data_IF_298582802288
#
_entry.id   IF_298582802288
#
_cell.length_a   1.000
_cell.length_b   1.000
_cell.length_c   1.000
_cell.angle_alpha   90.00
_cell.angle_beta   90.00
_cell.angle_gamma   90.00
#
_symmetry.space_group_name_H-M   'P 1'
#
loop_
_entity.id
_entity.type
_entity.pdbx_description
1 polymer ?
#
# COMPACT_ATOMS: atom_id res chain seq x y z
N UNK A 1 63.91 23.63 -13.56
CA UNK A 1 62.61 22.80 -14.47
C UNK A 1 61.50 22.74 -13.31
N UNK A 2 60.53 23.55 -13.33
CA UNK A 2 59.68 23.07 -12.36
C UNK A 2 58.70 22.09 -13.03
N UNK A 3 59.04 20.64 -12.58
CA UNK A 3 57.92 19.76 -12.70
C UNK A 3 56.60 19.85 -12.17
N UNK A 4 55.70 20.67 -12.50
CA UNK A 4 54.17 20.74 -12.31
C UNK A 4 53.68 19.59 -12.06
N UNK A 5 53.34 19.00 -10.63
CA UNK A 5 52.90 17.63 -10.13
C UNK A 5 51.15 18.53 -10.19
N UNK A 6 50.40 17.86 -10.92
CA UNK A 6 48.98 18.13 -11.17
C UNK A 6 48.60 17.27 -10.00
N UNK A 7 48.03 17.05 -9.13
CA UNK A 7 47.70 16.15 -8.38
C UNK A 7 46.45 16.53 -8.46
N UNK A 8 46.01 15.78 -9.30
CA UNK A 8 44.22 16.16 -9.76
C UNK A 8 43.85 15.09 -8.52
N UNK A 9 43.43 15.68 -7.51
CA UNK A 9 42.93 15.69 -6.32
C UNK A 9 41.38 15.40 -7.29
N UNK A 10 41.24 13.93 -7.51
CA UNK A 10 39.95 13.34 -8.26
C UNK A 10 39.24 13.28 -6.54
N UNK A 11 38.19 14.97 -6.60
CA UNK A 11 37.09 15.05 -5.98
C UNK A 11 36.27 13.42 -6.37
N UNK A 12 36.54 12.35 -5.96
CA UNK A 12 35.74 11.74 -5.82
C UNK A 12 34.34 12.11 -4.92
N UNK A 13 33.17 12.45 -6.13
CA UNK A 13 32.23 13.09 -5.52
C UNK A 13 31.40 11.70 -5.72
N UNK A 14 31.44 11.31 -4.51
CA UNK A 14 30.63 10.22 -3.94
C UNK A 14 29.20 10.64 -4.07
N UNK A 15 28.48 10.41 -4.64
CA UNK A 15 26.86 10.66 -5.24
C UNK A 15 26.54 9.55 -4.14
N UNK A 16 26.62 10.02 -2.74
CA UNK A 16 25.39 8.65 -2.13
C UNK A 16 24.04 9.29 -2.62
N UNK A 17 23.82 8.23 -3.44
CA UNK A 17 22.54 8.24 -3.85
C UNK A 17 21.69 7.57 -2.55
N UNK A 18 21.36 8.76 -1.46
CA UNK A 18 20.70 8.28 -0.51
C UNK A 18 19.30 7.59 -1.20
N UNK A 19 19.33 6.45 -1.74
CA UNK A 19 18.35 5.54 -1.65
C UNK A 19 17.22 5.51 -0.43
N UNK A 20 16.28 6.83 -0.71
CA UNK A 20 15.36 6.62 0.07
C UNK A 20 14.24 5.50 0.47
N UNK A 21 14.71 4.89 1.11
CA UNK A 21 13.79 3.43 0.76
C UNK A 21 12.50 3.61 1.96
N UNK A 22 11.82 5.09 1.04
CA UNK A 22 10.52 4.69 1.39
C UNK A 22 9.70 3.64 1.46
N UNK A 23 8.77 3.15 2.39
CA UNK A 23 8.25 1.66 2.10
C UNK A 23 7.18 2.52 0.87
N UNK A 24 7.05 1.54 0.19
CA UNK A 24 5.92 2.42 -0.99
C UNK A 24 5.56 0.70 -0.95
N UNK A 25 4.66 1.18 -1.65
CA UNK A 25 3.46 -0.21 -2.39
C UNK A 25 3.87 -1.34 -3.45
N UNK A 26 4.24 -2.61 -3.47
CA UNK A 26 4.34 -3.51 -4.30
C UNK A 26 3.73 -4.46 -5.22
N UNK A 27 2.12 -4.14 -4.26
CA UNK A 27 1.26 -5.36 -4.62
C UNK A 27 0.35 -4.89 -3.37
N UNK A 28 -0.99 -5.48 -4.25
CA UNK A 28 -2.18 -5.38 -3.04
C UNK A 28 -3.23 -6.62 -3.54
N UNK A 29 -3.88 -7.09 -2.89
CA UNK A 29 -4.93 -8.01 -3.30
C UNK A 29 -6.29 -7.50 -2.04
N UNK A 30 -7.18 -6.95 -2.87
CA UNK A 30 -7.13 -6.95 -4.32
C UNK A 30 -6.55 -6.05 -4.89
N UNK A 31 -6.05 -6.36 -6.34
CA UNK A 31 -5.19 -5.21 -6.76
C UNK A 31 -6.10 -3.97 -6.90
N UNK A 32 -5.49 -2.88 -6.86
CA UNK A 32 -5.94 -1.80 -7.75
C UNK A 32 -6.94 -1.95 -8.97
N UNK A 33 -7.89 -1.66 -9.02
CA UNK A 33 -8.87 -1.27 -10.02
C UNK A 33 -9.47 -2.84 -10.42
N UNK A 34 -9.44 -3.56 -9.53
CA UNK A 34 -9.84 -4.78 -9.72
C UNK A 34 -11.59 -4.62 -9.43
N UNK A 35 -11.99 -5.82 -9.99
CA UNK A 35 -13.34 -6.47 -9.68
C UNK A 35 -13.80 -7.96 -9.33
N UNK A 36 -14.78 -7.93 -8.12
CA UNK A 36 -14.39 -8.97 -7.91
C UNK A 36 -15.53 -9.23 -6.81
N UNK A 37 -15.57 -11.00 -6.43
CA UNK A 37 -15.81 -10.69 -4.88
C UNK A 37 -15.48 -10.24 -3.42
N UNK A 38 -16.23 -10.12 -3.06
CA UNK A 38 -16.14 -8.90 -1.42
C UNK A 38 -14.84 -9.96 -1.08
N UNK A 39 -13.56 -8.94 -0.84
CA UNK A 39 -12.65 -10.09 0.06
C UNK A 39 -13.17 -10.08 1.31
N UNK A 40 -12.01 -10.98 2.24
CA UNK A 40 -12.52 -10.75 3.29
C UNK A 40 -11.28 -9.99 4.42
N UNK A 41 -10.10 -9.99 3.43
CA UNK A 41 -9.25 -9.38 3.58
C UNK A 41 -8.59 -8.42 2.88
N UNK A 42 -7.80 -7.33 3.09
CA UNK A 42 -6.47 -6.74 2.39
C UNK A 42 -5.25 -7.20 2.50
N UNK A 43 -4.67 -7.63 1.38
CA UNK A 43 -3.30 -7.72 1.50
C UNK A 43 -2.39 -6.75 1.30
N UNK A 44 -1.63 -6.02 1.47
CA UNK A 44 -0.30 -4.87 0.98
C UNK A 44 0.75 -4.97 1.22
N UNK A 45 1.49 -5.44 0.08
CA UNK A 45 3.12 -5.48 0.30
C UNK A 45 3.87 -4.36 -0.28
N UNK A 46 4.80 -4.13 0.85
CA UNK A 46 5.88 -2.99 0.85
C UNK A 46 7.10 -3.50 0.31
N UNK A 47 7.81 -2.27 0.05
CA UNK A 47 9.09 -2.69 -0.01
C UNK A 47 10.43 -2.82 0.44
N UNK A 48 9.66 -2.67 1.75
CA UNK A 48 9.99 -2.49 3.48
C UNK A 48 8.96 -2.49 4.43
N UNK A 49 9.18 -2.85 5.60
CA UNK A 49 8.29 -2.70 6.66
C UNK A 49 8.22 -2.09 6.67
N UNK A 50 6.60 -2.00 7.07
CA UNK A 50 5.97 -0.61 7.65
C UNK A 50 4.91 -0.98 8.20
N UNK A 51 4.09 0.12 9.37
CA UNK A 51 3.09 -0.21 9.94
C UNK A 51 1.67 0.93 9.38
N UNK A 52 0.39 0.57 9.24
CA UNK A 52 -0.65 0.64 9.20
C UNK A 52 -0.97 1.34 10.53
N UNK A 53 -1.00 2.99 10.23
CA UNK A 53 -1.57 3.44 11.74
C UNK A 53 -2.74 4.01 10.97
N UNK A 54 -3.06 4.23 10.24
CA UNK A 54 -5.04 4.23 9.97
C UNK A 54 -5.31 3.72 8.40
N UNK A 55 -6.73 3.53 8.52
CA UNK A 55 -7.20 3.10 7.32
C UNK A 55 -8.56 3.51 7.48
N UNK A 56 -9.22 3.81 6.05
CA UNK A 56 -10.46 3.89 6.15
C UNK A 56 -11.19 3.23 4.80
N UNK A 57 -12.13 2.84 4.70
CA UNK A 57 -13.27 2.04 3.53
C UNK A 57 -14.08 3.29 3.28
N UNK A 58 -14.55 3.45 1.95
CA UNK A 58 -15.25 4.19 1.79
C UNK A 58 -15.95 3.48 0.78
N UNK A 59 -17.86 3.64 0.51
CA UNK A 59 -18.43 2.80 -0.41
C UNK A 59 -18.69 3.50 -1.42
N UNK A 60 -18.51 3.42 -2.38
CA UNK A 60 -19.46 4.79 -3.75
C UNK A 60 -18.90 6.01 -3.12
N UNK A 61 -19.83 6.92 -2.84
CA UNK A 61 -19.75 8.24 -2.53
C UNK A 61 -20.46 8.59 -1.33
N UNK A 62 -19.95 7.16 -0.29
CA UNK A 62 -20.75 7.11 1.04
C UNK A 62 -19.46 7.77 2.36
N UNK A 63 -20.22 8.44 3.26
CA UNK A 63 -18.70 8.55 4.59
C UNK A 63 -17.77 7.67 4.81
N UNK A 64 -16.71 7.85 4.45
CA UNK A 64 -15.97 6.72 5.04
C UNK A 64 -16.07 6.61 5.95
N UNK A 65 -15.41 4.87 6.58
CA UNK A 65 -15.84 4.09 7.37
C UNK A 65 -14.32 3.74 7.90
N UNK A 66 -13.72 3.92 9.27
CA UNK A 66 -12.34 3.53 9.84
C UNK A 66 -12.23 1.86 10.01
N UNK A 67 -11.46 1.41 9.57
CA UNK A 67 -11.01 0.54 9.95
C UNK A 67 -9.55 0.24 11.44
N UNK A 68 -10.68 -0.63 12.18
CA UNK A 68 -9.65 -0.86 13.78
C UNK A 68 -8.97 -1.85 14.13
N UNK A 69 -9.01 -3.17 13.55
CA UNK A 69 -7.98 -4.31 13.63
C UNK A 69 -6.77 -3.76 12.66
N UNK A 70 -6.15 -3.27 12.90
CA UNK A 70 -5.04 -2.77 12.25
C UNK A 70 -3.74 -3.62 13.38
N UNK A 71 -2.47 -4.43 12.37
CA UNK A 71 -1.61 -4.99 13.02
C UNK A 71 -0.81 -3.97 13.70
N UNK A 72 -0.50 -4.47 15.14
CA UNK A 72 0.45 -3.42 15.55
C UNK A 72 2.18 -3.54 15.48
N UNK A 73 2.02 -4.63 14.55
CA UNK A 73 3.83 -4.66 14.01
C UNK A 73 3.92 -4.33 12.44
N UNK A 74 5.51 -3.83 12.23
CA UNK A 74 6.19 -3.69 11.58
C UNK A 74 5.92 -4.74 10.24
N UNK A 75 5.54 -4.87 9.26
CA UNK A 75 5.61 -6.01 8.57
C UNK A 75 5.80 -6.15 7.23
N UNK A 76 6.47 -6.08 5.83
CA UNK A 76 6.58 -5.86 4.56
C UNK A 76 5.57 -6.03 3.92
N UNK A 77 4.86 -7.32 4.78
CA UNK A 77 3.35 -7.64 3.83
C UNK A 77 2.32 -7.76 4.61
N UNK A 78 1.30 -7.07 4.81
CA UNK A 78 0.31 -6.37 6.18
C UNK A 78 -0.84 -7.05 5.35
N UNK A 79 -1.57 -7.25 6.28
CA UNK A 79 -2.87 -8.42 5.97
C UNK A 79 -4.03 -7.53 6.97
N UNK A 80 -4.92 -7.27 7.05
CA UNK A 80 -6.05 -6.52 7.35
C UNK A 80 -7.09 -7.13 7.26
N UNK A 81 -8.02 -7.54 8.32
CA UNK A 81 -9.28 -7.94 8.57
C UNK A 81 -10.27 -7.11 7.96
N UNK A 82 -11.49 -7.62 6.77
CA UNK A 82 -12.16 -6.36 6.18
C UNK A 82 -13.82 -6.57 7.05
N UNK A 83 -14.32 -5.74 6.97
CA UNK A 83 -15.98 -6.18 7.40
C UNK A 83 -16.95 -6.68 5.94
N UNK A 84 -17.50 -7.20 6.72
CA UNK A 84 -18.71 -7.65 5.35
C UNK A 84 -18.72 -6.74 4.11
N UNK A 85 -18.87 -6.76 3.15
CA UNK A 85 -18.50 -6.12 1.99
C UNK A 85 -19.42 -5.94 1.61
N UNK A 86 -20.81 -5.39 1.21
CA UNK A 86 -22.11 -5.32 -0.06
C UNK A 86 -21.59 -4.90 -0.80
N UNK A 87 -21.84 -5.35 -2.22
CA UNK A 87 -21.67 -4.60 -3.53
C UNK A 87 -21.45 -3.08 -3.72
N UNK A 88 -20.34 -3.24 -4.45
CA UNK A 88 -20.21 -1.20 -4.66
C UNK A 88 -18.36 -1.24 -5.13
N UNK A 89 -18.74 0.25 -5.40
CA UNK A 89 -17.07 0.53 -5.46
C UNK A 89 -16.76 0.98 -4.35
N UNK A 90 -15.41 0.77 -3.94
CA UNK A 90 -14.63 0.69 -2.70
C UNK A 90 -13.20 2.01 -3.21
N UNK A 91 -12.96 2.46 -1.75
CA UNK A 91 -12.07 3.53 -1.47
C UNK A 91 -11.59 3.32 -0.69
N UNK A 92 -10.04 2.43 -0.49
CA UNK A 92 -9.23 2.10 0.82
C UNK A 92 -8.14 3.27 0.79
N UNK A 93 -8.13 4.31 2.10
CA UNK A 93 -7.00 5.13 2.13
C UNK A 93 -6.61 4.14 3.24
N UNK A 94 -4.85 4.78 3.21
CA UNK A 94 -4.17 4.69 4.23
C UNK A 94 -3.00 5.19 4.57
N UNK A 95 -2.55 5.33 5.72
CA UNK A 95 -1.19 5.79 6.33
C UNK A 95 -0.57 4.72 6.59
N UNK A 96 0.73 4.89 5.78
CA UNK A 96 1.80 3.72 6.57
C UNK A 96 2.96 4.55 6.94
N UNK A 97 3.76 4.12 8.11
CA UNK A 97 4.86 4.30 8.35
C UNK A 97 6.16 3.57 8.21
N UNK A 98 7.13 3.47 7.71
CA UNK A 98 8.20 2.94 7.66
C UNK A 98 9.20 2.77 8.19
N UNK A 99 10.20 2.33 8.17
CA UNK A 99 10.90 2.21 9.27
C UNK A 99 12.08 3.87 9.49
N UNK A 100 11.98 4.41 8.29
CA UNK A 100 12.70 5.96 8.46
C UNK A 100 11.23 6.78 9.21
N UNK A 101 10.62 6.18 9.92
CA UNK A 101 9.63 7.13 10.63
C UNK A 101 9.15 7.90 9.34
N UNK A 102 8.98 8.30 8.03
CA UNK A 102 8.03 8.63 7.37
C UNK A 102 6.39 8.27 7.24
N UNK A 103 5.83 9.43 7.02
CA UNK A 103 4.33 8.74 6.51
C UNK A 103 4.28 8.92 5.46
N UNK A 104 3.83 7.50 4.95
CA UNK A 104 3.29 7.33 3.02
C UNK A 104 1.67 6.68 3.05
N UNK A 105 1.01 7.82 2.29
CA UNK A 105 -0.14 8.00 2.47
C UNK A 105 -0.51 6.66 1.47
N UNK A 106 -1.44 6.39 1.23
CA UNK A 106 -1.61 5.28 -0.25
C UNK A 106 -3.58 5.39 -0.24
N UNK A 107 -3.78 4.87 -1.17
CA UNK A 107 -5.17 4.80 -1.45
C UNK A 107 -5.44 3.74 -2.59
N UNK A 108 -6.29 2.86 -2.87
CA UNK A 108 -6.57 1.37 -3.07
C UNK A 108 -8.39 1.71 -4.26
N UNK A 109 -8.16 1.08 -5.27
CA UNK A 109 -9.89 1.24 -5.46
C UNK A 109 -9.71 -0.46 -5.67
N UNK A 110 -11.23 -0.67 -5.22
CA UNK A 110 -11.33 -2.16 -5.95
C UNK A 110 -13.25 -1.84 -6.35
N UNK A 111 -14.16 -3.17 -6.86
CA UNK A 111 -15.05 -3.19 -6.84
C UNK A 111 -15.51 -4.33 -6.52
N UNK A 112 -16.51 -4.75 -5.71
CA UNK A 112 -16.70 -5.84 -5.12
C UNK A 112 -18.56 -5.75 -5.97
N UNK A 113 -18.60 -6.86 -6.87
CA UNK A 113 -19.63 -7.34 -7.84
C UNK A 113 -20.42 -7.99 -7.16
N UNK A 114 -21.64 -7.87 -7.26
CA UNK A 114 -22.78 -8.99 -6.16
C UNK A 114 -22.52 -10.90 -6.62
N UNK A 115 -21.85 -11.06 -6.41
CA UNK A 115 -21.66 -12.65 -6.14
C UNK A 115 -22.71 -13.15 -6.96
N UNK A 116 -22.31 -13.94 -8.00
CA UNK A 116 -23.35 -14.32 -9.19
C UNK A 116 -24.03 -15.72 -7.93
N UNK A 117 -25.43 -15.07 -7.68
CA UNK A 117 -25.72 -16.39 -7.14
C UNK A 117 -25.34 -17.41 -8.03
N UNK A 118 -25.22 -18.52 -7.69
CA UNK A 118 -25.21 -19.88 -8.35
C UNK A 118 -26.65 -19.91 -8.93
N UNK A 119 -26.51 -20.40 -10.63
CA UNK A 119 -27.53 -19.78 -11.59
C UNK A 119 -28.77 -21.01 -10.85
N UNK A 120 -29.74 -20.51 -10.58
CA UNK A 120 -31.44 -21.37 -10.03
C UNK A 120 -31.37 -22.04 -10.71
N UNK A 121 -30.65 -23.25 -10.23
CA UNK A 121 -31.49 -24.31 -11.71
C UNK A 121 -32.84 -24.21 -11.15
N UNK A 122 -33.94 -24.95 -12.06
CA UNK A 122 -35.15 -24.97 -11.76
C UNK A 122 -35.87 -23.55 -11.46
N UNK A 123 -35.23 -22.50 -11.37
CA UNK A 123 -36.00 -21.24 -11.50
C UNK A 123 -36.31 -21.16 -12.93
#
# INVERSE_FOLDING_TARGET
MSVMKWILGSALLLLVATAHAHAHLTAADPPDGSAGKAPEHIVLSFSEAARITAMSLQRNGEAPRKLTSLPAEKAARITVPLPKLAPGRYTLSWRAVGEDSHVVPGTLHFTVVESAAPPRDGA
#
